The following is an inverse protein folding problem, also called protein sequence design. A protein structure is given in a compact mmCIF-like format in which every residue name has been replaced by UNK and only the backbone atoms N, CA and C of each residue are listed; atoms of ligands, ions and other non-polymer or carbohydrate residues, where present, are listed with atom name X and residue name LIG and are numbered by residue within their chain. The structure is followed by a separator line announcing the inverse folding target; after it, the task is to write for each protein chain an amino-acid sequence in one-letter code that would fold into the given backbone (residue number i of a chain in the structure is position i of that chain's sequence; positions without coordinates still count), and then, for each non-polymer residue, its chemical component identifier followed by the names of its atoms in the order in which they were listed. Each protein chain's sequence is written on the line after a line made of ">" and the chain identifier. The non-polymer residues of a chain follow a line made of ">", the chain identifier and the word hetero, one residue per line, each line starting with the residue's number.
data_IF_259996718435
#
_entry.id   IF_259996718435
#
_cell.length_a   1.000
_cell.length_b   1.000
_cell.length_c   1.000
_cell.angle_alpha   90.00
_cell.angle_beta   90.00
_cell.angle_gamma   90.00
#
_symmetry.space_group_name_H-M   'P 1'
#
loop_
_entity.id
_entity.type
_entity.pdbx_description
1 polymer ?
#
# COMPACT_ATOMS: atom_id res chain seq x y z
N UNK A 1 -30.05 -42.96 -17.22
CA UNK A 1 -28.81 -41.98 -17.31
C UNK A 1 -29.90 -40.35 -17.99
N UNK A 2 -29.69 -39.17 -17.67
CA UNK A 2 -30.69 -38.03 -18.04
C UNK A 2 -28.89 -37.70 -18.41
N UNK A 3 -29.08 -36.98 -20.06
CA UNK A 3 -28.56 -36.42 -20.78
C UNK A 3 -28.68 -34.78 -20.28
N UNK A 4 -26.69 -34.45 -19.98
CA UNK A 4 -27.71 -32.76 -19.18
C UNK A 4 -27.21 -31.91 -21.00
N UNK A 5 -27.84 -31.16 -20.89
CA UNK A 5 -28.20 -30.60 -22.26
C UNK A 5 -26.78 -29.61 -22.31
N UNK A 6 -26.72 -29.42 -23.98
CA UNK A 6 -25.47 -28.32 -24.09
C UNK A 6 -25.11 -26.57 -23.83
N UNK A 7 -26.43 -26.52 -22.47
CA UNK A 7 -25.84 -24.92 -22.47
C UNK A 7 -25.10 -24.50 -21.49
N UNK A 8 -24.46 -25.41 -20.61
CA UNK A 8 -23.40 -25.57 -19.50
C UNK A 8 -21.93 -25.38 -19.96
N UNK A 9 -21.69 -25.23 -21.50
CA UNK A 9 -20.74 -24.36 -21.51
C UNK A 9 -20.58 -22.85 -21.65
N UNK A 10 -20.19 -22.19 -21.12
CA UNK A 10 -19.87 -20.95 -20.43
C UNK A 10 -18.06 -21.15 -21.06
N UNK A 11 -18.24 -20.31 -22.20
CA UNK A 11 -16.90 -20.23 -23.22
C UNK A 11 -16.16 -19.31 -22.38
N UNK A 12 -14.57 -20.27 -21.24
CA UNK A 12 -13.72 -19.40 -21.23
C UNK A 12 -13.46 -18.69 -23.21
N UNK A 13 -13.75 -17.83 -23.10
CA UNK A 13 -13.14 -16.78 -24.18
C UNK A 13 -11.81 -16.93 -23.94
N UNK A 14 -10.65 -18.02 -24.05
CA UNK A 14 -9.38 -17.67 -24.93
C UNK A 14 -9.62 -16.65 -26.08
N UNK A 15 -9.26 -15.17 -25.78
CA UNK A 15 -9.06 -14.45 -26.50
C UNK A 15 -7.80 -14.38 -26.82
N UNK A 16 -7.39 -15.63 -27.25
CA UNK A 16 -6.23 -15.38 -28.17
C UNK A 16 -6.37 -15.03 -29.32
N UNK A 17 -6.17 -13.65 -29.56
CA UNK A 17 -6.50 -13.22 -30.61
C UNK A 17 -5.13 -13.63 -31.29
N UNK A 18 -4.90 -14.71 -32.54
CA UNK A 18 -3.72 -14.49 -33.41
C UNK A 18 -3.33 -13.35 -33.49
N UNK A 19 -2.25 -12.56 -32.99
CA UNK A 19 -2.01 -11.35 -33.36
C UNK A 19 -1.51 -10.22 -32.03
N UNK A 20 -2.28 -10.55 -30.68
CA UNK A 20 -1.83 -9.94 -29.67
C UNK A 20 0.03 -10.85 -29.22
N UNK A 21 1.10 -9.81 -29.46
CA UNK A 21 2.45 -10.06 -28.98
C UNK A 21 2.43 -10.86 -27.61
N UNK A 22 2.26 -11.68 -27.24
CA UNK A 22 2.75 -12.52 -26.52
C UNK A 22 3.49 -11.37 -24.83
N UNK A 23 1.56 -11.39 -24.36
CA UNK A 23 1.97 -10.54 -23.15
C UNK A 23 2.91 -10.72 -22.23
N UNK A 24 3.88 -9.85 -22.07
CA UNK A 24 5.14 -9.89 -21.28
C UNK A 24 4.52 -10.02 -19.58
N UNK A 25 5.19 -11.15 -19.08
CA UNK A 25 4.84 -11.72 -17.79
C UNK A 25 5.90 -11.19 -16.76
N UNK A 26 5.70 -10.36 -16.26
CA UNK A 26 7.12 -9.73 -15.14
C UNK A 26 7.65 -10.59 -14.89
N UNK A 27 6.84 -11.77 -14.07
CA UNK A 27 7.20 -12.57 -13.18
C UNK A 27 7.43 -14.07 -13.70
N UNK A 28 7.68 -14.68 -15.27
CA UNK A 28 8.50 -16.15 -15.76
C UNK A 28 7.20 -16.65 -15.74
N UNK A 29 6.82 -17.21 -14.74
CA UNK A 29 6.44 -18.57 -14.30
C UNK A 29 4.94 -18.03 -13.52
N UNK A 30 4.47 -17.59 -13.29
CA UNK A 30 3.35 -16.58 -13.15
C UNK A 30 1.79 -17.10 -13.72
N UNK A 31 0.54 -17.72 -13.72
CA UNK A 31 -0.45 -17.82 -14.56
C UNK A 31 -0.93 -16.41 -14.50
N UNK A 32 -1.61 -16.39 -16.07
CA UNK A 32 -2.14 -14.98 -16.34
C UNK A 32 -2.83 -14.27 -15.17
N UNK A 33 -2.90 -13.19 -14.70
CA UNK A 33 -3.46 -12.62 -13.81
C UNK A 33 -4.92 -12.49 -13.53
N UNK A 34 -5.65 -12.99 -12.38
CA UNK A 34 -7.04 -12.42 -11.80
C UNK A 34 -7.15 -10.80 -12.00
N UNK A 35 -7.57 -10.35 -13.61
CA UNK A 35 -7.83 -8.85 -13.62
C UNK A 35 -9.48 -8.74 -12.90
N UNK A 36 -8.92 -8.07 -11.63
CA UNK A 36 -10.02 -6.96 -11.07
C UNK A 36 -10.51 -5.87 -11.21
N UNK A 37 -11.44 -5.04 -10.46
CA UNK A 37 -11.67 -3.78 -10.58
C UNK A 37 -10.39 -3.02 -10.58
N UNK A 38 -9.91 -3.17 -9.52
CA UNK A 38 -8.65 -1.97 -9.53
C UNK A 38 -7.39 -3.09 -8.86
N UNK A 39 -7.02 -3.81 -9.32
CA UNK A 39 -6.03 -4.43 -9.17
C UNK A 39 -5.78 -5.45 -10.75
N UNK A 40 -4.67 -6.12 -10.21
CA UNK A 40 -4.86 -7.25 -10.92
C UNK A 40 -3.56 -8.52 -9.83
N UNK A 41 -4.12 -9.39 -9.73
CA UNK A 41 -3.57 -10.18 -8.89
C UNK A 41 -2.77 -11.52 -9.48
N UNK A 42 -1.67 -11.73 -9.46
CA UNK A 42 -0.88 -13.06 -10.06
C UNK A 42 -0.77 -13.89 -9.07
N UNK A 43 -0.80 -15.40 -9.35
CA UNK A 43 -0.72 -16.57 -8.40
C UNK A 43 0.58 -17.25 -8.92
N UNK A 44 1.88 -17.00 -7.89
CA UNK A 44 3.22 -18.18 -8.57
C UNK A 44 2.63 -19.66 -8.38
N UNK A 45 3.40 -20.19 -9.25
CA UNK A 45 2.94 -21.52 -9.85
C UNK A 45 3.29 -22.35 -8.16
N UNK A 46 4.07 -22.13 -7.40
CA UNK A 46 3.71 -22.54 -5.54
C UNK A 46 2.42 -22.72 -4.86
N UNK A 47 1.21 -22.13 -6.11
CA UNK A 47 -0.13 -21.96 -5.69
C UNK A 47 -1.15 -22.72 -6.39
N UNK A 48 -0.33 -23.63 -6.90
CA UNK A 48 -1.26 -24.49 -8.05
C UNK A 48 -2.80 -25.34 -7.50
N UNK A 49 -1.47 -25.58 -6.36
CA UNK A 49 -2.55 -26.68 -5.50
C UNK A 49 -3.99 -25.79 -4.82
N UNK A 50 -4.14 -24.71 -5.34
CA UNK A 50 -5.57 -23.70 -4.95
C UNK A 50 -6.64 -23.95 -6.19
N UNK A 51 -7.35 -24.55 -6.19
CA UNK A 51 -8.75 -24.36 -6.98
C UNK A 51 -8.95 -23.28 -7.50
N UNK A 52 -9.34 -22.93 -8.35
CA UNK A 52 -9.73 -21.54 -9.34
C UNK A 52 -10.76 -20.85 -8.30
N UNK A 53 -11.84 -21.14 -7.78
CA UNK A 53 -12.69 -20.41 -7.22
C UNK A 53 -12.05 -19.74 -5.86
N UNK A 54 -10.55 -20.53 -5.34
CA UNK A 54 -9.83 -20.34 -3.73
C UNK A 54 -8.63 -19.31 -4.46
N UNK A 55 -8.48 -19.13 -5.78
CA UNK A 55 -7.64 -18.19 -6.56
C UNK A 55 -8.63 -16.67 -6.34
N UNK A 56 -9.93 -17.37 -6.95
CA UNK A 56 -11.01 -16.17 -7.36
C UNK A 56 -11.33 -15.40 -5.76
N UNK A 57 -11.40 -16.45 -4.90
CA UNK A 57 -12.24 -15.36 -3.55
C UNK A 57 -10.27 -14.86 -2.73
N UNK A 58 -9.41 -15.21 -2.99
CA UNK A 58 -8.09 -14.68 -2.55
C UNK A 58 -8.01 -13.12 -3.51
N UNK A 59 -8.11 -12.79 -4.19
CA UNK A 59 -7.88 -12.33 -5.54
C UNK A 59 -8.96 -10.85 -5.18
N UNK A 60 -10.66 -11.22 -4.94
CA UNK A 60 -11.19 -10.33 -4.31
C UNK A 60 -11.23 -9.81 -3.52
N UNK A 61 -10.50 -10.58 -2.28
CA UNK A 61 -10.26 -9.88 -0.88
C UNK A 61 -8.88 -8.66 -1.08
N UNK A 62 -8.18 -8.75 -1.39
CA UNK A 62 -7.04 -8.40 -2.29
C UNK A 62 -7.63 -7.25 -3.03
N UNK A 63 -8.57 -7.12 -4.57
CA UNK A 63 -9.45 -6.22 -4.46
C UNK A 63 -10.23 -5.46 -3.85
N UNK A 64 -10.91 -5.66 -2.99
CA UNK A 64 -11.39 -5.05 -2.06
C UNK A 64 -10.93 -3.96 -0.70
N UNK A 65 -9.70 -4.72 -0.56
CA UNK A 65 -8.98 -4.13 0.14
C UNK A 65 -7.87 -2.69 -0.15
N UNK A 66 -8.14 -3.14 -1.74
CA UNK A 66 -6.98 -2.27 -3.43
C UNK A 66 -7.55 -1.15 -2.94
N UNK A 67 -9.32 -1.29 -3.29
CA UNK A 67 -10.50 -0.23 -3.60
C UNK A 67 -10.48 0.80 -1.91
N UNK A 68 -10.67 -0.01 -0.82
CA UNK A 68 -10.47 1.04 0.31
C UNK A 68 -9.21 1.45 0.37
N UNK A 69 -8.07 1.32 0.19
CA UNK A 69 -6.82 1.70 0.37
C UNK A 69 -7.00 2.49 -0.42
N UNK A 70 -7.42 2.69 -2.30
CA UNK A 70 -7.23 3.47 -2.86
C UNK A 70 -8.29 4.80 -2.44
N UNK A 71 -9.12 4.53 -1.75
CA UNK A 71 -10.57 5.66 -1.22
C UNK A 71 -9.59 6.34 -0.13
N UNK A 72 -8.61 6.10 0.87
CA UNK A 72 -8.25 6.39 1.77
C UNK A 72 -6.94 7.44 1.03
N UNK A 73 -6.27 7.11 0.24
CA UNK A 73 -4.71 7.72 -0.10
C UNK A 73 -5.80 8.52 -1.25
N UNK A 74 -6.75 8.77 -1.85
CA UNK A 74 -7.78 10.16 -2.34
C UNK A 74 -8.05 11.09 -1.62
N UNK A 75 -8.70 10.45 -0.62
CA UNK A 75 -9.61 11.78 0.48
C UNK A 75 -7.71 12.43 1.22
N UNK A 76 -6.98 11.22 1.36
CA UNK A 76 -5.70 12.04 1.98
C UNK A 76 -5.35 13.44 1.28
N UNK A 77 -4.97 12.90 -0.26
CA UNK A 77 -4.52 13.71 -1.62
C UNK A 77 -5.36 15.14 -1.04
N UNK A 78 -6.79 15.15 -1.28
CA UNK A 78 -7.34 16.11 -1.23
C UNK A 78 -7.01 17.02 0.46
N UNK A 79 -6.76 16.54 1.45
CA UNK A 79 -6.62 17.23 2.88
C UNK A 79 -5.17 17.75 2.58
N UNK A 80 -4.10 17.49 1.81
CA UNK A 80 -3.44 17.42 1.71
C UNK A 80 -2.68 18.78 0.43
N UNK A 81 -3.60 19.12 -0.13
CA UNK A 81 -3.62 19.67 -1.59
C UNK A 81 -3.64 21.14 -0.58
N UNK A 82 -4.60 21.12 0.30
CA UNK A 82 -5.12 22.66 0.97
C UNK A 82 -3.77 23.38 1.01
N UNK A 83 -2.12 22.31 1.25
CA UNK A 83 -1.15 22.79 1.89
C UNK A 83 -0.44 23.95 0.77
N UNK A 84 -0.80 25.19 1.05
CA UNK A 84 0.14 26.33 0.06
C UNK A 84 1.50 26.42 0.72
N UNK A 85 2.60 26.31 0.00
CA UNK A 85 3.62 26.14 0.36
C UNK A 85 4.65 28.51 -0.09
N UNK A 86 3.84 28.49 -0.70
CA UNK A 86 4.40 30.29 -1.46
C UNK A 86 3.18 31.00 -0.33
N UNK A 87 2.42 30.54 0.01
CA UNK A 87 1.76 31.23 1.04
C UNK A 87 1.52 31.30 2.59
N UNK A 88 2.54 29.99 2.82
CA UNK A 88 2.92 29.62 4.27
C UNK A 88 1.72 28.96 4.93
N UNK A 89 0.71 28.54 4.26
CA UNK A 89 -0.80 28.27 4.41
C UNK A 89 -0.03 26.89 4.51
N UNK A 90 -0.80 26.21 6.16
CA UNK A 90 -0.96 24.85 6.67
C UNK A 90 -1.82 24.51 6.77
N UNK A 91 -3.22 23.47 6.85
CA UNK A 91 -4.52 23.17 7.56
C UNK A 91 -3.97 22.66 8.58
N UNK A 92 -4.61 23.39 9.97
CA UNK A 92 -4.07 22.84 11.56
C UNK A 92 -3.83 21.17 11.62
N UNK A 93 -4.76 20.40 11.14
CA UNK A 93 -4.79 18.75 11.22
C UNK A 93 -3.76 18.55 10.11
N UNK A 94 -3.49 19.19 9.25
CA UNK A 94 -2.55 18.49 8.24
C UNK A 94 -1.25 19.30 8.83
N UNK A 95 -0.90 20.09 9.20
CA UNK A 95 0.38 20.68 10.29
C UNK A 95 0.82 19.62 11.14
N UNK A 96 -0.65 18.88 12.23
CA UNK A 96 -0.28 18.45 13.32
C UNK A 96 0.31 17.47 13.00
N UNK A 97 -0.46 16.53 12.11
CA UNK A 97 -0.25 15.13 11.87
C UNK A 97 1.13 14.91 10.82
N UNK A 98 1.48 15.83 9.76
CA UNK A 98 2.91 15.77 9.69
C UNK A 98 4.04 16.06 10.68
N UNK A 99 4.03 16.99 11.34
CA UNK A 99 4.61 17.02 12.69
C UNK A 99 5.09 16.02 13.74
N UNK A 100 3.58 15.40 13.86
CA UNK A 100 3.64 13.99 14.65
C UNK A 100 4.41 13.04 14.11
N UNK A 101 3.67 12.63 12.69
CA UNK A 101 4.84 11.40 12.24
C UNK A 101 5.83 11.50 11.24
N UNK A 102 6.17 13.06 11.30
CA UNK A 102 7.53 13.18 9.94
C UNK A 102 8.13 13.89 10.52
N UNK A 103 7.92 14.65 11.87
CA UNK A 103 8.68 15.98 12.60
C UNK A 103 8.93 17.08 11.51
N UNK A 104 7.94 16.96 10.45
CA UNK A 104 7.87 17.62 9.68
C UNK A 104 6.82 19.29 9.92
N UNK A 105 7.63 20.28 10.22
CA UNK A 105 6.79 21.48 10.29
C UNK A 105 6.54 21.99 9.02
N UNK A 106 5.67 22.05 8.01
CA UNK A 106 5.77 22.55 6.30
C UNK A 106 5.68 24.01 6.46
N UNK A 107 5.48 24.57 7.49
CA UNK A 107 5.33 25.95 7.29
C UNK A 107 6.84 26.93 7.62
N UNK A 108 7.75 26.11 7.80
CA UNK A 108 9.07 26.66 8.04
C UNK A 108 9.70 26.45 6.98
N UNK A 109 10.49 27.63 6.90
CA UNK A 109 11.56 27.44 5.49
C UNK A 109 12.74 26.34 5.62
N UNK A 110 12.94 25.38 5.01
CA UNK A 110 13.88 24.03 4.54
C UNK A 110 13.19 22.76 5.15
N UNK A 111 12.14 22.87 5.69
CA UNK A 111 11.33 21.29 5.66
C UNK A 111 9.97 21.34 4.60
N UNK A 112 9.78 22.29 4.29
CA UNK A 112 9.39 22.71 2.67
C UNK A 112 9.52 21.45 1.25
N UNK A 113 10.97 20.96 1.81
CA UNK A 113 11.65 20.12 1.21
C UNK A 113 10.77 18.04 1.16
N UNK A 114 10.90 18.42 2.42
CA UNK A 114 10.30 16.84 3.21
C UNK A 114 8.83 17.06 3.05
N UNK A 115 8.33 17.96 2.84
CA UNK A 115 6.90 18.04 2.60
C UNK A 115 6.28 17.56 0.84
N UNK A 116 7.45 18.36 0.00
CA UNK A 116 7.17 18.11 -0.86
C UNK A 116 7.69 16.40 -1.39
N UNK A 117 8.57 16.12 -0.55
CA UNK A 117 8.52 14.29 -0.86
C UNK A 117 7.58 13.65 -0.43
N UNK A 118 7.05 13.66 0.99
CA UNK A 118 5.77 12.69 1.15
C UNK A 118 4.51 13.16 0.25
N UNK A 119 4.36 14.71 0.08
CA UNK A 119 3.40 14.77 -0.96
C UNK A 119 3.50 13.78 -2.50
N UNK A 120 4.58 14.10 -2.67
CA UNK A 120 4.95 13.17 -4.38
C UNK A 120 5.06 11.67 -4.18
N UNK A 121 5.18 11.16 -3.03
CA UNK A 121 5.24 9.79 -2.62
C UNK A 121 3.35 9.31 -2.68
N UNK A 122 2.40 10.16 -2.37
CA UNK A 122 1.06 9.98 -2.17
C UNK A 122 0.82 10.30 -3.28
N UNK A 123 0.86 11.07 -3.89
CA UNK A 123 1.07 11.64 -5.65
C UNK A 123 0.93 10.19 -6.59
N UNK A 124 2.08 9.69 -6.22
CA UNK A 124 2.55 8.37 -6.83
C UNK A 124 1.73 7.39 -6.55
N UNK A 125 1.55 7.03 -5.27
CA UNK A 125 0.79 5.95 -4.74
C UNK A 125 -1.08 6.34 -5.44
N UNK A 126 -1.29 7.58 -5.50
CA UNK A 126 -2.86 7.93 -6.21
C UNK A 126 -2.50 7.38 -7.51
N UNK A 127 -1.60 7.59 -8.16
CA UNK A 127 -1.55 7.71 -9.75
C UNK A 127 -1.16 5.85 -9.51
N UNK A 128 -0.81 5.14 -8.98
CA UNK A 128 -1.02 3.87 -9.18
C UNK A 128 -2.10 2.99 -8.85
N UNK A 129 -2.98 3.39 -7.88
CA UNK A 129 -4.00 2.71 -7.36
C UNK A 129 -5.08 3.20 -8.87
N UNK A 130 -4.95 4.08 -9.77
CA UNK A 130 -5.72 4.73 -10.46
C UNK A 130 -5.39 3.99 -12.00
N UNK A 131 -3.96 3.09 -12.02
CA UNK A 131 -3.36 2.09 -13.22
C UNK A 131 -3.65 1.06 -12.85
N UNK A 132 -4.32 0.56 -11.81
CA UNK A 132 -4.29 -1.01 -11.52
C UNK A 132 -3.39 -1.03 -10.80
N UNK A 133 -3.12 -1.42 -9.51
CA UNK A 133 -1.75 -1.89 -8.70
C UNK A 133 -1.57 -3.52 -9.43
N UNK A 134 -0.67 -3.79 -9.30
CA UNK A 134 -0.10 -5.12 -9.38
C UNK A 134 0.14 -5.78 -7.96
N UNK A 135 -0.23 -7.42 -7.62
CA UNK A 135 -0.14 -8.02 -6.83
C UNK A 135 -0.25 -9.48 -7.04
N UNK A 136 1.10 -10.04 -6.29
CA UNK A 136 1.28 -11.76 -6.55
C UNK A 136 1.61 -12.19 -5.05
N UNK A 137 0.37 -12.56 -5.03
CA UNK A 137 -0.34 -13.68 -4.14
C UNK A 137 0.79 -14.85 -3.92
N UNK A 138 1.89 -15.08 -2.74
CA UNK A 138 2.70 -16.30 -2.45
C UNK A 138 2.22 -17.48 -1.51
N UNK A 139 1.89 -18.60 -1.74
CA UNK A 139 2.13 -19.52 -1.13
C UNK A 139 3.38 -20.23 -0.77
N UNK A 140 3.60 -20.06 0.36
CA UNK A 140 5.33 -20.38 0.94
C UNK A 140 5.48 -21.93 0.31
N UNK A 141 6.67 -21.76 -0.48
CA UNK A 141 7.74 -23.09 -0.50
C UNK A 141 8.83 -22.85 -0.19
N UNK A 142 9.37 -22.83 0.78
CA UNK A 142 10.34 -23.19 1.46
C UNK A 142 11.50 -21.54 0.80
N UNK A 143 12.44 -21.14 2.14
CA UNK A 143 13.09 -20.25 2.00
C UNK A 143 12.67 -18.56 1.63
N UNK A 144 11.78 -18.02 2.63
CA UNK A 144 11.67 -16.48 2.45
C UNK A 144 12.07 -16.32 4.05
N UNK A 145 13.07 -16.12 4.83
CA UNK A 145 13.28 -16.15 6.05
C UNK A 145 13.14 -14.54 6.88
N UNK A 146 12.17 -14.16 6.52
CA UNK A 146 11.42 -12.97 6.97
C UNK A 146 9.92 -12.56 7.42
N UNK A 147 9.29 -12.53 8.62
CA UNK A 147 8.82 -13.05 8.64
C UNK A 147 7.30 -11.91 8.74
N UNK A 148 8.16 -11.02 7.87
CA UNK A 148 7.24 -10.02 6.84
C UNK A 148 5.71 -10.87 6.14
N UNK A 149 4.63 -10.01 6.90
CA UNK A 149 3.47 -10.86 6.11
C UNK A 149 2.84 -10.01 4.57
N UNK A 150 3.64 -8.94 4.14
CA UNK A 150 3.97 -8.69 2.80
C UNK A 150 5.27 -7.65 2.45
N UNK A 151 5.75 -7.49 1.04
CA UNK A 151 6.95 -6.78 0.72
C UNK A 151 6.76 -6.68 -0.72
N UNK A 152 7.78 -5.56 -0.85
CA UNK A 152 7.80 -4.97 -2.42
C UNK A 152 9.75 -5.21 -2.40
N UNK A 153 9.74 -6.12 -3.18
CA UNK A 153 11.28 -6.61 -4.17
C UNK A 153 12.20 -5.13 -4.11
N UNK A 154 13.06 -5.01 -3.42
CA UNK A 154 14.05 -4.06 -3.69
C UNK A 154 14.27 -3.60 -5.20
N UNK A 155 14.63 -5.06 -5.58
CA UNK A 155 15.48 -4.70 -7.08
C UNK A 155 14.52 -5.29 -8.50
N UNK A 156 13.37 -5.43 -8.21
CA UNK A 156 12.24 -5.43 -8.87
C UNK A 156 10.98 -4.84 -8.32
N UNK A 157 10.84 -3.97 -7.81
CA UNK A 157 9.44 -2.65 -7.44
C UNK A 157 8.45 -2.92 -8.76
N UNK A 158 7.77 -4.38 -9.14
CA UNK A 158 6.89 -4.27 -10.83
C UNK A 158 5.42 -4.76 -9.43
N UNK A 159 5.64 -5.40 -8.21
CA UNK A 159 4.30 -5.86 -7.80
C UNK A 159 5.04 -5.50 -6.40
N UNK A 160 3.26 -5.56 -5.50
CA UNK A 160 3.45 -6.23 -4.23
C UNK A 160 2.69 -7.83 -4.14
N UNK A 161 3.92 -8.27 -3.15
CA UNK A 161 4.31 -9.93 -2.73
C UNK A 161 3.14 -9.46 -1.44
N UNK A 162 2.16 -10.30 -1.54
CA UNK A 162 1.49 -10.77 -0.42
C UNK A 162 1.10 -11.77 -0.14
N UNK A 163 1.77 -11.82 1.13
CA UNK A 163 2.03 -13.68 1.62
C UNK A 163 0.27 -13.76 2.00
N UNK A 164 0.40 -15.27 2.18
CA UNK A 164 -0.96 -16.23 2.91
C UNK A 164 -1.43 -15.56 4.46
N UNK A 165 0.08 -15.18 5.15
CA UNK A 165 0.19 -14.99 6.63
C UNK A 165 -0.82 -13.80 6.78
N UNK A 166 -0.63 -12.46 6.05
CA UNK A 166 -1.10 -11.04 6.30
C UNK A 166 -2.78 -11.44 5.86
N UNK A 167 -3.24 -12.27 4.59
CA UNK A 167 -4.74 -12.63 4.08
C UNK A 167 -5.36 -13.15 5.54
N UNK A 168 -3.96 -13.82 6.57
CA UNK A 168 -5.29 -14.45 7.86
C UNK A 168 -4.91 -13.48 9.15
N UNK A 169 -4.01 -12.45 8.69
CA UNK A 169 -3.77 -11.50 10.13
C UNK A 169 -4.89 -10.44 10.30
N UNK A 170 -5.27 -10.00 8.67
CA UNK A 170 -5.87 -8.52 8.67
C UNK A 170 -7.06 -9.12 7.16
N UNK A 171 -8.03 -8.55 7.66
CA UNK A 171 -9.08 -8.54 6.59
C UNK A 171 -9.71 -6.67 7.02
N UNK A 172 -10.38 -6.92 5.55
CA UNK A 172 -11.32 -5.45 5.25
C UNK A 172 -10.20 -4.36 5.11
N UNK A 173 -10.82 -3.32 6.80
CA UNK A 173 -9.78 -2.39 6.23
C UNK A 173 -8.49 -2.19 7.21
N UNK A 174 -8.31 -3.33 8.05
CA UNK A 174 -6.67 -3.86 8.51
C UNK A 174 -6.14 -4.02 7.16
N UNK A 175 -6.18 -5.07 6.21
CA UNK A 175 -5.29 -5.40 4.99
C UNK A 175 -5.38 -4.04 4.33
N UNK A 176 -6.68 -3.47 3.73
CA UNK A 176 -6.44 -1.90 3.33
C UNK A 176 -5.17 -1.08 3.92
N UNK A 177 -5.18 -1.03 4.94
CA UNK A 177 -3.84 0.24 5.81
C UNK A 177 -2.56 -0.94 5.63
N UNK A 178 -2.75 -1.68 6.05
CA UNK A 178 -1.15 -2.75 5.10
C UNK A 178 -1.12 -2.63 3.83
N UNK A 179 -1.83 -2.65 2.40
CA UNK A 179 -1.26 -2.04 1.04
C UNK A 179 -1.21 -0.56 0.95
N UNK A 180 -1.52 0.15 2.00
CA UNK A 180 -1.09 1.28 1.79
C UNK A 180 0.54 1.24 2.35
N UNK A 181 1.05 0.58 3.54
CA UNK A 181 2.28 0.08 4.11
C UNK A 181 3.14 0.19 2.56
N UNK A 182 2.92 -1.08 1.97
CA UNK A 182 3.27 -1.88 0.96
C UNK A 182 3.83 -0.61 -0.16
N UNK A 183 2.28 -0.25 -0.58
CA UNK A 183 2.54 0.87 -1.64
C UNK A 183 3.34 1.88 -1.12
N UNK A 184 3.75 2.31 -0.23
CA UNK A 184 4.99 3.26 0.20
C UNK A 184 5.79 2.88 -0.27
N UNK A 185 6.55 1.66 -0.04
CA UNK A 185 8.12 0.93 -0.50
C UNK A 185 7.62 0.64 -1.87
N UNK A 186 6.47 0.87 -2.58
CA UNK A 186 6.81 0.68 -3.98
C UNK A 186 6.34 1.87 -4.19
N UNK A 187 6.23 2.92 -4.35
CA UNK A 187 5.80 4.41 -5.09
C UNK A 187 7.11 4.95 -5.09
N UNK A 188 7.67 4.72 -3.62
CA UNK A 188 9.15 5.15 -3.36
C UNK A 188 10.31 4.61 -4.03
N UNK A 189 9.85 3.61 -5.14
CA UNK A 189 11.06 3.27 -5.92
C UNK A 189 10.80 3.34 -7.55
N UNK A 190 10.11 4.31 -8.09
CA UNK A 190 9.76 4.73 -9.21
C UNK A 190 11.12 5.93 -9.66
N UNK A 191 11.61 5.23 -10.41
CA UNK A 191 12.74 5.70 -11.40
C UNK A 191 12.20 7.44 -11.98
N UNK A 192 10.79 7.43 -11.36
CA UNK A 192 10.15 9.27 -12.12
C UNK A 192 10.94 10.33 -11.04
N UNK A 193 10.54 10.13 -9.88
CA UNK A 193 11.18 10.79 -8.44
C UNK A 193 12.51 10.83 -8.09
N UNK A 194 13.46 11.09 -8.27
CA UNK A 194 14.76 11.41 -7.13
C UNK A 194 14.47 10.82 -5.89
N UNK A 195 14.21 9.34 -5.45
CA UNK A 195 13.74 8.85 -4.40
C UNK A 195 14.59 7.95 -3.66
N UNK A 196 14.21 8.94 -2.37
CA UNK A 196 14.83 8.26 -1.10
C UNK A 196 13.87 6.95 -1.13
N UNK A 197 14.32 5.94 -1.27
CA UNK A 197 13.85 4.42 -0.97
C UNK A 197 12.85 4.97 0.68
N UNK A 198 11.79 4.05 0.54
CA UNK A 198 11.16 4.19 1.98
C UNK A 198 10.99 2.73 2.54
N UNK A 199 11.62 2.28 3.73
CA UNK A 199 12.15 1.39 4.20
C UNK A 199 11.25 1.10 5.73
N UNK A 200 11.56 0.01 6.40
CA UNK A 200 11.01 -0.03 7.47
C UNK A 200 11.91 -0.18 8.57
N UNK A 201 11.78 1.03 8.67
CA UNK A 201 13.08 1.84 10.41
C UNK A 201 12.44 1.18 11.39
N UNK A 202 11.03 1.46 11.57
CA UNK A 202 10.22 0.95 13.26
C UNK A 202 8.98 0.19 13.06
N UNK A 203 8.82 -0.96 13.06
CA UNK A 203 7.55 -1.57 13.21
C UNK A 203 6.15 -0.80 13.74
N UNK A 204 5.05 -0.96 13.65
CA UNK A 204 4.27 -0.62 14.51
C UNK A 204 3.34 -1.50 14.41
N UNK A 205 3.82 -2.38 15.32
CA UNK A 205 3.10 -3.75 15.99
C UNK A 205 3.22 -3.16 17.29
N UNK A 206 1.93 -3.83 17.87
CA UNK A 206 1.26 -4.22 19.62
C UNK A 206 2.22 -3.79 20.54
N UNK A 207 3.92 -3.66 20.05
CA UNK A 207 4.89 -4.11 20.94
C UNK A 207 5.59 -2.85 21.16
N UNK A 208 5.80 -2.77 23.17
CA UNK A 208 6.14 -1.33 23.87
C UNK A 208 7.72 -0.96 22.63
N UNK A 209 8.05 -1.69 21.88
CA UNK A 209 9.23 -1.01 21.18
C UNK A 209 8.72 -0.32 19.55
N UNK A 210 7.26 0.06 19.64
CA UNK A 210 7.14 0.66 19.03
C UNK A 210 6.66 2.23 19.25
N UNK A 211 6.17 2.35 20.38
CA UNK A 211 5.93 3.74 21.39
C UNK A 211 7.40 4.07 21.83
N UNK A 212 8.61 3.66 21.89
CA UNK A 212 9.78 4.15 22.24
C UNK A 212 10.64 4.08 21.50
N UNK A 213 10.23 3.85 19.99
CA UNK A 213 11.54 3.90 18.33
C UNK A 213 10.76 5.14 17.56
N UNK A 214 9.50 5.04 17.55
CA UNK A 214 8.78 6.37 16.83
C UNK A 214 9.02 7.40 17.56
N UNK A 215 8.96 8.59 18.93
CA UNK A 215 9.55 9.50 18.97
C UNK A 215 11.05 9.85 18.85
N UNK A 216 12.00 8.94 18.85
CA UNK A 216 13.39 8.70 18.60
C UNK A 216 14.25 8.89 17.19
N UNK A 217 12.64 8.72 16.00
CA UNK A 217 13.20 9.34 14.46
C UNK A 217 13.23 10.56 13.98
N UNK A 218 14.49 10.65 13.25
CA UNK A 218 14.94 12.12 13.16
C UNK A 218 13.89 12.21 11.68
N UNK A 219 13.72 13.33 11.44
CA UNK A 219 12.63 13.87 10.10
C UNK A 219 13.06 13.38 8.70
N UNK A 220 14.46 12.72 8.86
CA UNK A 220 14.94 12.44 7.56
C UNK A 220 14.63 10.55 7.98
N UNK A 221 14.69 10.30 8.64
CA UNK A 221 14.39 9.10 9.06
C UNK A 221 13.03 9.11 8.52
N UNK A 222 12.04 9.45 9.74
CA UNK A 222 10.53 9.61 9.18
C UNK A 222 10.03 9.66 8.23
N UNK A 223 10.65 10.64 7.02
CA UNK A 223 10.03 10.74 5.50
C UNK A 223 10.36 9.35 5.08
N UNK A 224 11.39 8.19 5.30
CA UNK A 224 12.15 7.35 4.93
C UNK A 224 11.03 6.03 5.39
N UNK A 225 10.18 6.31 6.42
CA UNK A 225 9.89 5.00 7.21
C UNK A 225 8.01 4.67 6.45
N UNK A 226 8.04 3.50 6.15
CA UNK A 226 6.32 3.08 5.50
C UNK A 226 5.60 3.39 6.43
N UNK A 227 5.51 3.14 8.12
CA UNK A 227 4.57 3.23 8.94
C UNK A 227 4.22 4.66 9.17
N UNK A 228 4.94 5.79 8.67
CA UNK A 228 4.51 6.89 9.21
C UNK A 228 3.89 7.78 7.54
N UNK A 229 3.62 7.00 6.76
CA UNK A 229 2.76 6.88 5.95
C UNK A 229 1.73 6.67 6.17
N UNK A 230 1.65 5.30 6.51
CA UNK A 230 -0.13 4.83 6.77
C UNK A 230 -0.42 5.50 7.98
N UNK A 231 0.43 5.98 8.83
CA UNK A 231 -0.67 6.86 10.37
C UNK A 231 -0.76 7.80 9.76
N UNK A 232 0.12 8.55 9.12
CA UNK A 232 -0.45 10.32 8.41
C UNK A 232 -1.70 9.87 7.79
N UNK A 233 -1.80 8.93 6.95
CA UNK A 233 -3.32 8.49 6.26
C UNK A 233 -4.14 8.26 7.16
N UNK A 234 -4.04 7.45 8.40
CA UNK A 234 -4.78 6.99 9.35
C UNK A 234 -6.06 8.47 10.52
N UNK A 235 -5.18 9.06 10.29
CA UNK A 235 -4.79 10.41 10.94
C UNK A 235 -5.89 10.99 10.19
N UNK A 236 -5.42 11.18 9.22
CA UNK A 236 -6.41 12.50 8.14
C UNK A 236 -7.89 11.98 7.27
N UNK A 237 -7.57 10.62 7.74
CA UNK A 237 -8.98 10.06 6.38
C UNK A 237 -9.61 9.16 7.27
N UNK A 238 -8.99 8.15 8.13
CA UNK A 238 -10.21 7.17 9.15
C UNK A 238 -10.90 8.23 10.83
N UNK A 239 -11.82 8.41 10.88
CA UNK A 239 -12.73 9.27 11.88
C UNK A 239 -12.35 8.46 13.13
N UNK A 240 -12.24 6.85 12.93
CA UNK A 240 -12.08 5.79 13.69
C UNK A 240 -10.59 5.62 14.67
N UNK A 241 -9.33 6.22 13.91
CA UNK A 241 -8.13 6.52 14.47
C UNK A 241 -8.07 7.53 15.42
N UNK A 242 -8.39 7.55 16.69
CA UNK A 242 -8.42 8.69 17.38
C UNK A 242 -7.67 9.06 18.21
N UNK A 243 -6.31 9.22 18.01
CA UNK A 243 -5.16 9.31 18.39
C UNK A 243 -4.37 10.77 18.56
N UNK A 244 -5.10 11.42 17.60
CA UNK A 244 -4.28 12.80 17.80
C UNK A 244 -4.84 13.61 18.64
N UNK A 245 -6.28 13.26 18.39
CA UNK A 245 -7.21 14.35 19.75
C UNK A 245 -7.01 13.79 20.87
N UNK A 246 -6.26 12.42 21.05
CA UNK A 246 -6.05 12.80 22.89
C UNK A 246 -4.84 13.19 23.41
N UNK A 247 -3.54 12.74 22.34
CA UNK A 247 -2.15 12.86 22.91
C UNK A 247 -1.77 14.54 22.70
N UNK A 248 -2.58 15.69 21.97
CA UNK A 248 -2.67 16.71 22.08
C UNK A 248 -2.54 17.36 23.72
N UNK A 249 -3.16 16.59 24.95
CA UNK A 249 -3.05 16.89 26.51
C UNK A 249 -1.24 16.35 26.71
N UNK A 250 -0.57 15.28 25.76
CA UNK A 250 0.68 14.85 26.49
C UNK A 250 1.70 16.19 25.86
N UNK A 251 1.55 16.76 24.84
CA UNK A 251 2.91 17.65 24.68
C UNK A 251 2.75 19.24 24.88
N UNK A 252 1.45 19.48 25.60
CA UNK A 252 1.27 20.53 25.64
C UNK A 252 1.03 21.18 26.98
N UNK A 253 1.49 20.06 28.34
CA UNK A 253 2.01 20.21 29.42
C UNK A 253 3.40 20.43 29.51
N UNK A 254 3.43 21.89 30.90
CA UNK A 254 4.69 22.84 30.51
C UNK A 254 6.13 22.44 31.06
#
# INVERSE_FOLDING_TARGET
>A
MKSGSAKDRLTIQAGAKKGARSGWNPFGTADVPFQMNTCKVWFLSASDDLSVDKKRSIAKKIDEACNEASGFINSLMISLSGVSLESGTVPADVAAALKFHFKVDAAVPGNQKQFRRIYRTYEKMKLDYAGGMQYVYEVPGINLSFGNPAYVHSLNPQAVHVHKRLLKAYSGRDLAWALVHEQAHYSSRSGWIPMVTVKDRTYFGNDKESTVAYPKLSCDQAVTNADCYVFLAMDLVDPTHSDIVSMHSLISSP
#
